data_IF_752874658242
#
_entry.id   IF_752874658242
#
_cell.length_a   1.000
_cell.length_b   1.000
_cell.length_c   1.000
_cell.angle_alpha   90.00
_cell.angle_beta   90.00
_cell.angle_gamma   90.00
#
_symmetry.space_group_name_H-M   'P 1'
#
loop_
_entity.id
_entity.type
_entity.pdbx_description
1 polymer ?
#
# COMPACT_ATOMS: atom_id res chain seq x y z
N UNK A 1 -8.71 28.21 7.96
CA UNK A 1 -8.11 28.28 9.04
C UNK A 1 -8.90 27.14 9.77
N UNK A 2 -9.14 25.67 9.80
CA UNK A 2 -9.94 24.84 10.65
C UNK A 2 -8.93 25.01 11.90
N UNK A 3 -9.50 25.76 13.14
CA UNK A 3 -9.46 25.31 14.00
C UNK A 3 -9.49 23.39 14.73
N UNK A 4 -8.50 23.22 15.51
CA UNK A 4 -8.78 21.98 16.37
C UNK A 4 -9.67 22.13 17.22
N UNK A 5 -10.65 22.83 17.05
CA UNK A 5 -12.37 22.45 17.71
C UNK A 5 -12.57 21.01 17.41
N UNK A 6 -12.16 20.30 18.15
CA UNK A 6 -12.69 18.66 18.13
C UNK A 6 -14.51 19.86 18.57
N UNK A 7 -15.25 18.62 18.10
CA UNK A 7 -17.08 19.11 18.23
C UNK A 7 -17.21 18.72 19.73
N UNK A 8 -17.68 19.64 20.25
CA UNK A 8 -18.27 19.56 21.54
C UNK A 8 -18.84 18.34 22.27
N UNK A 9 -18.93 17.02 22.06
CA UNK A 9 -19.35 15.83 21.66
C UNK A 9 -18.05 15.39 22.56
N UNK A 10 -17.87 14.43 23.73
CA UNK A 10 -16.99 13.44 23.95
C UNK A 10 -17.42 11.89 23.33
N UNK A 11 -16.28 11.23 23.43
CA UNK A 11 -16.90 10.04 22.99
C UNK A 11 -17.93 8.90 23.90
N UNK A 12 -18.41 8.59 23.20
CA UNK A 12 -19.58 7.34 24.24
C UNK A 12 -19.73 6.28 23.53
N UNK A 13 -19.20 5.01 24.61
CA UNK A 13 -19.19 3.66 24.90
C UNK A 13 -20.32 3.32 24.45
N UNK A 14 -21.94 4.11 24.86
CA UNK A 14 -23.48 3.60 24.00
C UNK A 14 -23.23 3.89 22.92
N UNK A 15 -22.82 4.92 21.85
CA UNK A 15 -22.94 5.19 20.44
C UNK A 15 -22.54 4.24 19.86
N UNK A 16 -23.18 3.59 18.72
CA UNK A 16 -22.68 2.32 17.86
C UNK A 16 -21.18 3.21 16.82
N UNK A 17 -19.86 2.81 17.12
CA UNK A 17 -18.63 3.36 16.66
C UNK A 17 -18.33 2.56 15.25
N UNK A 18 -18.25 3.25 14.82
CA UNK A 18 -17.50 2.74 13.40
C UNK A 18 -15.55 3.50 13.52
N UNK A 19 -14.95 2.41 12.83
CA UNK A 19 -13.97 2.66 12.69
C UNK A 19 -13.69 2.91 11.27
N UNK A 20 -12.83 3.70 10.98
CA UNK A 20 -12.57 4.11 9.17
C UNK A 20 -11.34 3.59 8.65
N UNK A 21 -10.48 2.99 8.32
CA UNK A 21 -9.21 3.21 7.74
C UNK A 21 -8.86 3.51 6.31
N UNK A 22 -8.15 4.48 6.00
CA UNK A 22 -7.86 4.93 4.83
C UNK A 22 -6.49 4.98 4.42
N UNK A 23 -5.78 5.04 3.10
CA UNK A 23 -4.64 4.97 2.78
C UNK A 23 -4.22 3.81 1.83
N UNK A 24 -2.67 4.39 1.60
CA UNK A 24 -1.89 3.08 0.63
C UNK A 24 -0.55 2.61 1.32
N UNK A 25 0.24 1.61 0.87
CA UNK A 25 1.31 1.55 1.36
C UNK A 25 1.76 1.53 2.64
N UNK A 26 2.62 2.08 3.29
CA UNK A 26 3.35 2.08 4.75
C UNK A 26 1.76 2.41 5.56
N UNK A 27 1.27 3.40 5.78
CA UNK A 27 0.01 3.57 6.00
C UNK A 27 -0.71 2.84 7.07
N UNK A 28 -0.43 1.02 6.35
CA UNK A 28 -0.49 -0.35 7.14
C UNK A 28 -0.44 -0.71 8.09
N UNK A 29 1.09 0.47 8.61
CA UNK A 29 1.82 -0.20 9.57
C UNK A 29 1.43 0.68 10.54
N UNK A 30 1.50 2.22 10.08
CA UNK A 30 0.40 3.22 11.13
C UNK A 30 -0.93 3.19 11.93
N UNK A 31 -1.62 2.25 10.91
CA UNK A 31 -2.92 1.45 11.51
C UNK A 31 -2.14 0.79 12.28
N UNK A 32 -1.81 -0.17 12.44
CA UNK A 32 -1.60 -1.18 13.18
C UNK A 32 -1.40 -0.49 14.85
N UNK A 33 -0.26 0.49 14.35
CA UNK A 33 0.02 0.81 15.78
C UNK A 33 -1.46 1.98 16.35
N UNK A 34 -2.40 2.55 15.60
CA UNK A 34 -3.53 3.28 16.00
C UNK A 34 -4.48 2.19 16.44
N UNK A 35 -4.53 0.81 15.93
CA UNK A 35 -5.27 -0.50 16.18
C UNK A 35 -4.83 -0.44 17.84
N UNK A 36 -3.73 -1.27 18.02
CA UNK A 36 -3.06 -1.63 19.21
C UNK A 36 -3.18 -0.38 20.29
N UNK A 37 -3.45 1.01 20.01
CA UNK A 37 -3.56 2.34 21.37
C UNK A 37 -5.14 2.06 21.55
N UNK A 38 -6.08 1.76 20.19
CA UNK A 38 -7.15 2.12 20.61
C UNK A 38 -7.77 0.49 21.20
N UNK A 39 -6.81 -0.62 21.23
CA UNK A 39 -7.45 -2.06 21.54
C UNK A 39 -7.18 -1.95 23.32
N UNK A 40 -5.60 -1.11 23.62
CA UNK A 40 -5.22 -1.07 24.74
C UNK A 40 -5.88 -0.02 26.01
N UNK A 41 -6.40 1.02 24.95
CA UNK A 41 -7.82 1.70 25.58
C UNK A 41 -9.02 1.26 25.45
N UNK A 42 -9.56 0.00 25.24
CA UNK A 42 -10.56 -0.31 25.39
C UNK A 42 -11.80 0.13 24.74
N UNK A 43 -11.33 0.81 23.41
CA UNK A 43 -12.59 1.52 23.26
C UNK A 43 -13.03 0.64 22.16
N UNK A 44 -14.90 0.99 21.86
CA UNK A 44 -15.28 -0.11 21.61
C UNK A 44 -15.67 0.55 20.15
N UNK A 45 -15.17 -0.61 18.95
CA UNK A 45 -15.36 -0.53 17.79
C UNK A 45 -16.79 -1.53 17.75
N UNK A 46 -18.33 -1.20 16.93
CA UNK A 46 -18.90 -1.99 16.29
C UNK A 46 -18.62 -2.56 14.92
N UNK A 47 -18.17 -1.43 14.14
CA UNK A 47 -17.80 -1.60 12.54
C UNK A 47 -16.71 -1.02 12.16
N UNK A 48 -15.79 -1.85 11.01
CA UNK A 48 -14.80 -1.56 10.95
C UNK A 48 -14.75 -1.54 9.14
N UNK A 49 -14.27 -0.40 9.02
CA UNK A 49 -14.49 0.06 7.42
C UNK A 49 -13.05 0.09 6.61
N UNK A 50 -12.97 -0.50 5.75
CA UNK A 50 -11.51 0.39 4.94
C UNK A 50 -11.46 0.27 3.75
N UNK A 51 -10.29 0.82 2.98
CA UNK A 51 -10.11 1.01 1.72
C UNK A 51 -8.65 1.08 1.96
N UNK A 52 -8.05 0.61 0.34
CA UNK A 52 -6.66 0.68 0.10
C UNK A 52 -5.90 -0.69 1.23
N UNK A 53 -4.99 -0.02 1.83
CA UNK A 53 -4.15 -0.79 2.90
C UNK A 53 -4.76 -1.03 4.17
N UNK A 54 -5.57 -0.16 4.31
CA UNK A 54 -6.68 -0.36 5.26
C UNK A 54 -7.29 -1.09 5.54
N UNK A 55 -8.07 -2.01 4.45
CA UNK A 55 -8.61 -3.41 4.19
C UNK A 55 -8.09 -4.22 5.08
N UNK A 56 -6.45 -4.35 4.90
CA UNK A 56 -5.78 -5.39 6.00
C UNK A 56 -6.12 -5.04 7.59
N UNK A 57 -5.88 -3.97 7.49
CA UNK A 57 -6.09 -3.43 9.33
C UNK A 57 -7.67 -3.70 9.29
N UNK A 58 -9.07 -3.04 8.64
CA UNK A 58 -10.08 -3.77 8.73
C UNK A 58 -10.48 -5.21 8.76
N UNK A 59 -10.10 -6.15 8.20
CA UNK A 59 -9.82 -7.51 8.38
C UNK A 59 -9.47 -8.09 9.84
N UNK A 60 -8.01 -7.70 10.03
CA UNK A 60 -7.65 -7.94 11.47
C UNK A 60 -8.61 -7.82 12.24
N UNK A 61 -8.83 -6.46 12.37
CA UNK A 61 -9.86 -5.92 13.65
C UNK A 61 -11.34 -6.31 13.79
N UNK A 62 -11.62 -6.66 12.53
CA UNK A 62 -13.07 -7.58 12.74
C UNK A 62 -13.23 -9.06 13.34
N UNK A 63 -11.87 -9.59 13.27
CA UNK A 63 -12.14 -10.61 14.16
C UNK A 63 -10.86 -10.99 15.55
N UNK A 64 -10.77 -9.76 16.06
CA UNK A 64 -10.17 -9.31 17.13
C UNK A 64 -8.45 -9.98 16.57
N UNK A 65 -7.66 -10.17 15.40
CA UNK A 65 -6.80 -10.27 15.57
C UNK A 65 -5.42 -9.38 15.15
N UNK A 66 -6.07 -8.08 15.70
CA UNK A 66 -4.85 -6.74 15.42
C UNK A 66 -3.80 -7.14 15.87
N UNK A 67 -3.75 -7.84 16.97
CA UNK A 67 -2.18 -8.41 17.56
C UNK A 67 -1.04 -9.08 16.58
N UNK A 68 -2.27 -9.38 15.15
CA UNK A 68 -0.90 -10.67 14.36
C UNK A 68 -0.50 -9.24 13.15
N UNK A 69 -0.76 -7.90 13.52
CA UNK A 69 -0.36 -6.96 12.97
C UNK A 69 0.73 -6.38 13.36
N UNK A 70 0.75 -6.25 14.86
CA UNK A 70 1.83 -4.83 15.48
C UNK A 70 2.53 -5.74 16.62
N UNK A 71 2.02 -7.35 16.78
CA UNK A 71 3.28 -8.19 17.54
C UNK A 71 4.75 -8.50 16.91
N UNK A 72 5.57 -8.57 17.95
CA UNK A 72 6.73 -9.13 17.21
C UNK A 72 7.10 -9.77 15.94
N UNK A 73 6.39 -10.66 15.77
CA UNK A 73 6.33 -11.44 14.49
C UNK A 73 5.08 -10.98 13.36
N UNK A 74 4.45 -10.26 13.83
CA UNK A 74 3.30 -9.22 13.42
C UNK A 74 3.35 -8.72 12.05
N UNK A 75 2.92 -8.82 11.22
CA UNK A 75 2.66 -8.23 9.34
C UNK A 75 3.39 -7.44 9.13
N UNK A 76 3.44 -6.56 10.19
CA UNK A 76 3.94 -4.98 10.08
C UNK A 76 5.79 -4.88 10.37
N UNK A 77 5.84 -5.56 11.33
CA UNK A 77 7.41 -5.72 11.86
C UNK A 77 8.28 -7.12 11.19
N UNK A 78 8.22 -7.82 10.40
CA UNK A 78 8.66 -8.51 9.60
C UNK A 78 9.45 -7.44 8.91
N UNK A 79 10.83 -7.30 8.75
CA UNK A 79 11.69 -7.09 7.85
C UNK A 79 11.49 -7.38 6.30
N UNK A 80 10.70 -8.65 5.93
CA UNK A 80 10.42 -8.89 4.36
C UNK A 80 8.58 -8.11 3.90
N UNK A 81 8.46 -6.88 5.01
CA UNK A 81 7.36 -6.25 4.56
C UNK A 81 8.01 -5.14 3.69
N UNK A 82 9.43 -4.59 4.09
CA UNK A 82 9.78 -3.54 3.07
C UNK A 82 9.37 -3.95 1.58
N UNK A 83 9.84 -4.99 1.30
CA UNK A 83 9.35 -5.64 -0.31
C UNK A 83 8.06 -6.19 -0.44
N UNK A 84 7.19 -4.84 0.00
CA UNK A 84 5.74 -5.57 -0.04
C UNK A 84 5.24 -5.14 -1.72
N UNK A 85 5.79 -4.32 -1.79
CA UNK A 85 5.34 -3.75 -3.31
C UNK A 85 7.08 -4.07 -3.69
N UNK A 86 7.04 -4.99 -5.16
CA UNK A 86 8.28 -4.93 -5.66
C UNK A 86 8.08 -4.62 -7.19
N UNK A 87 9.40 -4.20 -7.92
CA UNK A 87 9.19 -4.24 -9.21
C UNK A 87 9.19 -5.60 -10.13
N UNK A 88 8.16 -5.15 -10.68
CA UNK A 88 8.00 -6.87 -11.90
C UNK A 88 9.37 -7.52 -12.31
N UNK A 89 9.24 -8.59 -12.35
CA UNK A 89 10.57 -9.62 -12.30
C UNK A 89 11.14 -8.64 -13.63
N UNK A 90 10.38 -8.96 -14.66
CA UNK A 90 11.22 -8.57 -16.54
C UNK A 90 11.70 -7.20 -15.61
N UNK A 91 10.80 -6.09 -15.29
CA UNK A 91 11.69 -5.05 -15.08
C UNK A 91 12.55 -4.62 -14.21
N UNK A 92 12.87 -6.01 -13.51
CA UNK A 92 14.07 -5.79 -12.34
C UNK A 92 14.78 -6.39 -13.14
N UNK A 93 15.02 -7.35 -13.93
CA UNK A 93 16.01 -8.08 -15.13
C UNK A 93 16.42 -7.52 -16.06
N UNK A 94 15.85 -6.21 -16.48
CA UNK A 94 15.30 -5.80 -17.75
C UNK A 94 16.57 -4.26 -17.23
N UNK A 95 15.86 -4.01 -15.86
CA UNK A 95 16.81 -3.11 -15.47
C UNK A 95 18.47 -3.09 -14.84
N UNK A 96 18.50 -4.69 -14.45
CA UNK A 96 20.18 -5.55 -14.00
C UNK A 96 20.76 -5.19 -15.16
N UNK A 97 20.03 -5.81 -16.19
CA UNK A 97 20.69 -5.96 -17.59
C UNK A 97 21.46 -4.87 -18.31
N UNK A 98 20.54 -3.60 -18.26
CA UNK A 98 20.94 -2.19 -18.34
C UNK A 98 21.57 -1.45 -17.47
N UNK A 99 21.86 -1.50 -16.05
CA UNK A 99 22.53 -1.12 -15.07
C UNK A 99 24.22 -1.98 -15.79
N UNK A 100 23.97 -3.88 -15.80
CA UNK A 100 25.22 -4.46 -16.45
C UNK A 100 26.05 -3.33 -17.83
N UNK A 101 24.95 -3.22 -18.65
CA UNK A 101 25.51 -2.75 -20.08
C UNK A 101 26.38 -1.34 -19.67
N UNK A 102 25.67 -0.54 -18.77
CA UNK A 102 26.09 0.79 -18.65
C UNK A 102 27.64 0.76 -17.98
N UNK A 103 27.92 -0.20 -17.19
CA UNK A 103 29.00 -0.39 -16.07
C UNK A 103 30.40 -0.96 -17.36
N UNK A 104 29.38 -2.05 -18.54
CA UNK A 104 30.46 -2.16 -19.29
C UNK A 104 30.91 -1.19 -20.28
N UNK A 105 30.42 0.18 -20.63
CA UNK A 105 30.17 1.11 -21.16
C UNK A 105 31.42 1.97 -20.65
N UNK A 106 31.26 2.17 -19.28
CA UNK A 106 32.29 2.79 -18.27
C UNK A 106 33.78 2.29 -18.38
N UNK A 107 33.98 1.20 -18.39
CA UNK A 107 35.05 0.23 -18.19
C UNK A 107 36.16 1.43 -19.02
N UNK A 108 35.90 1.61 -20.45
CA UNK A 108 37.20 2.28 -20.98
C UNK A 108 37.46 3.86 -20.74
N UNK A 109 36.34 4.63 -20.07
CA UNK A 109 36.11 6.01 -19.12
C UNK A 109 37.62 5.73 -18.11
N UNK A 110 37.11 4.74 -17.15
CA UNK A 110 37.83 4.06 -15.87
C UNK A 110 39.38 3.84 -16.55
N UNK A 111 39.15 3.25 -17.40
CA UNK A 111 40.99 3.03 -17.78
C UNK A 111 41.55 4.47 -18.13
N UNK A 112 40.71 5.14 -18.77
CA UNK A 112 41.52 6.51 -19.14
C UNK A 112 41.54 7.48 -18.32
N UNK A 113 40.50 7.16 -17.02
CA UNK A 113 40.85 8.00 -15.18
C UNK A 113 42.00 7.73 -15.11
N UNK A 114 42.49 6.15 -15.10
CA UNK A 114 43.26 5.53 -14.58
C UNK A 114 44.60 6.26 -15.19
N UNK A 115 44.44 6.10 -15.98
CA UNK A 115 45.89 6.54 -17.57
C UNK A 115 46.06 7.93 -16.72
N UNK A 116 45.13 8.71 -17.13
CA UNK A 116 45.85 10.55 -16.36
C UNK A 116 45.76 10.39 -14.85
N UNK A 117 45.83 9.49 -14.18
CA UNK A 117 46.56 9.26 -13.05
C UNK A 117 47.74 8.74 -13.31
N UNK A 118 48.16 7.96 -13.35
CA UNK A 118 49.24 7.69 -13.94
C UNK A 118 50.12 8.17 -14.49
N UNK A 119 49.53 8.91 -15.46
CA UNK A 119 50.55 9.99 -16.35
C UNK A 119 51.08 10.82 -14.92
N UNK A 120 49.60 11.53 -14.52
CA UNK A 120 50.09 12.76 -13.49
C UNK A 120 50.98 12.10 -12.30
N UNK A 121 51.43 10.85 -12.10
CA UNK A 121 51.81 10.52 -10.93
C UNK A 121 53.34 10.44 -11.46
N UNK A 122 53.39 9.62 -13.00
CA UNK A 122 54.89 9.29 -12.89
C UNK A 122 55.25 10.85 -13.41
N UNK A 123 54.57 11.99 -13.63
CA UNK A 123 55.40 13.20 -14.00
C UNK A 123 55.50 13.93 -12.72
N UNK A 124 55.31 13.69 -11.63
CA UNK A 124 55.15 13.92 -10.16
C UNK A 124 56.85 13.29 -9.40
N UNK A 125 57.02 12.11 -9.96
CA UNK A 125 57.67 11.41 -9.91
C UNK A 125 59.13 11.87 -10.37
N UNK A 126 58.91 12.40 -11.79
CA UNK A 126 59.88 13.11 -12.58
C UNK A 126 60.54 14.25 -11.86
N UNK A 127 59.69 14.82 -11.20
CA UNK A 127 60.35 16.29 -10.85
C UNK A 127 60.80 15.86 -9.68
N UNK A 128 60.57 14.69 -9.04
CA UNK A 128 61.29 14.64 -7.65
C UNK A 128 62.95 13.87 -7.55
N UNK A 129 63.29 13.15 -9.39
CA UNK A 129 64.26 12.88 -9.89
C UNK A 129 64.05 11.73 -9.92
N UNK A 130 62.98 10.94 -9.32
CA UNK A 130 62.74 9.47 -9.42
C UNK A 130 62.35 9.06 -10.60
N UNK A 131 63.39 9.37 -11.20
CA UNK A 131 62.44 8.76 -13.10
C UNK A 131 62.74 7.23 -13.50
N UNK A 132 62.96 6.26 -12.97
CA UNK A 132 62.97 4.85 -12.40
C UNK A 132 61.69 4.46 -12.28
N UNK A 133 61.03 5.10 -11.39
CA UNK A 133 59.71 4.79 -10.42
C UNK A 133 58.83 5.71 -11.67
N UNK A 134 58.91 6.86 -11.61
CA UNK A 134 57.96 7.18 -13.38
C UNK A 134 57.68 6.22 -14.29
N UNK A 135 58.93 5.74 -14.90
CA UNK A 135 58.99 5.11 -15.75
C UNK A 135 58.23 3.56 -15.83
N UNK A 136 58.10 2.80 -14.64
CA UNK A 136 58.03 2.03 -14.15
C UNK A 136 56.11 2.07 -14.01
N UNK A 137 56.00 3.18 -13.82
CA UNK A 137 54.46 3.86 -13.44
C UNK A 137 53.85 3.46 -14.69
N UNK A 138 53.99 4.01 -15.12
CA UNK A 138 53.63 4.21 -16.90
C UNK A 138 53.61 2.85 -17.50
N UNK A 139 54.93 2.00 -17.87
CA UNK A 139 55.33 0.93 -18.25
C UNK A 139 54.16 0.17 -17.59
N UNK A 140 54.10 -0.02 -16.51
CA UNK A 140 52.93 -0.85 -15.64
C UNK A 140 51.67 -0.81 -16.20
N UNK A 141 50.85 0.00 -16.61
CA UNK A 141 49.47 0.69 -17.00
C UNK A 141 49.54 0.57 -18.90
N UNK A 142 50.54 1.02 -19.22
CA UNK A 142 50.33 0.46 -20.46
C UNK A 142 50.57 -0.81 -20.96
N UNK A 143 51.48 -1.52 -20.02
CA UNK A 143 51.37 -3.14 -19.88
C UNK A 143 49.89 -3.43 -19.87
N UNK A 144 48.90 -3.13 -18.72
CA UNK A 144 47.80 -3.35 -18.17
C UNK A 144 46.47 -2.93 -19.41
N UNK A 145 47.03 -1.94 -20.22
CA UNK A 145 46.33 -1.96 -21.25
C UNK A 145 46.63 -2.75 -22.67
N UNK A 146 47.47 -3.10 -23.10
CA UNK A 146 47.73 -3.85 -23.67
C UNK A 146 47.11 -5.31 -23.40
N UNK A 147 47.42 -5.56 -22.40
CA UNK A 147 46.15 -6.62 -22.02
C UNK A 147 44.45 -6.82 -21.64
N UNK A 148 44.52 -5.85 -21.57
CA UNK A 148 43.22 -5.59 -21.29
C UNK A 148 42.69 -5.02 -22.92
N UNK A 149 43.38 -4.28 -23.99
CA UNK A 149 42.97 -4.35 -25.45
C UNK A 149 43.81 -4.65 -26.26
N UNK A 150 44.57 -6.12 -26.46
CA UNK A 150 45.00 -7.08 -27.29
C UNK A 150 43.77 -7.35 -27.90
N UNK A 151 43.81 -7.65 -29.43
CA UNK A 151 42.75 -7.89 -30.08
C UNK A 151 42.28 -9.34 -30.01
N UNK A 152 42.93 -9.93 -29.23
CA UNK A 152 42.42 -11.18 -28.86
C UNK A 152 41.20 -11.12 -28.10
N UNK A 153 41.37 -10.27 -27.08
CA UNK A 153 41.07 -10.07 -25.84
C UNK A 153 39.75 -9.33 -25.63
N UNK A 154 39.78 -7.98 -26.45
CA UNK A 154 38.48 -7.22 -25.76
C UNK A 154 37.47 -6.43 -27.50
N UNK A 155 38.12 -6.39 -28.62
CA UNK A 155 36.98 -5.70 -29.36
C UNK A 155 35.72 -6.72 -29.59
N UNK A 156 36.15 -7.72 -28.92
CA UNK A 156 34.96 -8.97 -28.91
C UNK A 156 34.40 -9.49 -27.99
N UNK A 157 35.09 -9.51 -26.47
CA UNK A 157 33.91 -10.36 -25.43
C UNK A 157 33.18 -8.79 -25.17
N UNK A 158 33.78 -7.60 -24.67
CA UNK A 158 32.97 -5.89 -24.31
C UNK A 158 31.88 -5.53 -24.85
N UNK A 159 32.25 -5.84 -26.50
CA UNK A 159 30.69 -5.06 -27.23
C UNK A 159 29.42 -6.74 -27.12
N UNK A 160 30.32 -7.90 -27.06
CA UNK A 160 29.32 -9.09 -27.65
C UNK A 160 28.79 -8.84 -25.74
N UNK A 161 29.26 -8.82 -24.26
CA UNK A 161 28.50 -8.70 -23.42
C UNK A 161 27.78 -7.43 -23.47
N UNK A 162 27.93 -6.28 -24.05
CA UNK A 162 26.80 -5.45 -24.23
C UNK A 162 25.53 -5.59 -24.52
N UNK A 163 26.28 -6.52 -26.08
CA UNK A 163 24.63 -6.61 -26.78
C UNK A 163 24.07 -8.16 -26.27
N UNK A 164 24.45 -8.45 -25.33
CA UNK A 164 24.13 -9.54 -24.73
C UNK A 164 22.73 -9.22 -23.86
N UNK A 165 23.43 -8.29 -22.93
CA UNK A 165 22.88 -7.78 -22.12
C UNK A 165 21.34 -6.80 -22.33
N UNK A 166 21.42 -6.28 -23.42
CA UNK A 166 20.60 -5.34 -24.13
C UNK A 166 19.64 -6.57 -24.81
N UNK A 167 19.94 -7.64 -25.16
CA UNK A 167 19.28 -8.54 -25.78
C UNK A 167 18.25 -9.31 -24.74
N UNK A 168 19.20 -9.26 -23.48
CA UNK A 168 18.69 -9.91 -22.36
C UNK A 168 17.35 -8.92 -22.04
N UNK A 169 17.62 -7.43 -21.53
CA UNK A 169 16.54 -6.43 -21.47
C UNK A 169 15.60 -6.57 -22.43
N UNK A 170 15.52 -6.78 -24.11
CA UNK A 170 15.09 -6.96 -24.55
C UNK A 170 13.86 -7.75 -24.97
N UNK A 171 14.64 -9.15 -24.77
CA UNK A 171 13.72 -10.25 -24.66
C UNK A 171 12.96 -10.65 -23.39
N UNK A 172 13.04 -10.12 -21.81
CA UNK A 172 12.48 -10.61 -20.78
C UNK A 172 11.87 -9.19 -20.57
N UNK A 173 11.64 -7.97 -21.53
CA UNK A 173 10.12 -7.33 -22.20
C UNK A 173 9.34 -7.24 -22.63
N UNK A 174 9.90 -7.99 -24.24
CA UNK A 174 9.14 -8.76 -24.57
C UNK A 174 8.20 -10.01 -24.21
N UNK A 175 8.83 -11.04 -23.91
CA UNK A 175 8.44 -12.41 -22.91
C UNK A 175 7.23 -11.54 -21.74
N UNK A 176 7.35 -10.55 -21.13
CA UNK A 176 6.40 -10.21 -19.97
C UNK A 176 5.31 -9.44 -20.72
N UNK A 177 5.48 -8.88 -22.20
CA UNK A 177 4.24 -8.27 -22.74
C UNK A 177 3.77 -9.65 -23.67
N UNK A 178 4.19 -10.61 -24.14
CA UNK A 178 3.58 -11.29 -24.80
C UNK A 178 2.38 -12.25 -23.37
N UNK A 179 3.31 -12.43 -21.88
CA UNK A 179 2.62 -13.12 -20.93
C UNK A 179 1.36 -12.24 -20.59
N UNK A 180 1.51 -11.02 -20.62
CA UNK A 180 0.45 -10.25 -20.03
C UNK A 180 -0.50 -10.13 -20.97
N UNK A 181 -0.38 -9.92 -22.43
CA UNK A 181 -1.12 -9.87 -23.33
C UNK A 181 -1.46 -11.69 -23.78
N UNK A 182 -1.29 -12.61 -23.40
CA UNK A 182 -1.48 -14.11 -23.45
C UNK A 182 -2.79 -14.31 -22.57
N UNK A 183 -2.57 -13.06 -20.97
CA UNK A 183 -3.62 -13.28 -19.99
C UNK A 183 -4.52 -12.63 -19.88
N UNK A 184 -4.22 -11.33 -20.78
CA UNK A 184 -5.66 -9.75 -21.09
C UNK A 184 -6.57 -11.18 -21.35
N UNK A 185 -8.12 -10.42 -20.69
CA UNK A 185 -9.43 -11.20 -21.67
C UNK A 185 -9.20 -10.46 -23.74
N UNK A 186 -9.77 -11.19 -24.03
CA UNK A 186 -9.48 -11.31 -25.61
C UNK A 186 -10.70 -10.06 -25.93
N UNK A 187 -11.35 -9.25 -24.93
CA UNK A 187 -12.83 -8.29 -25.37
C UNK A 187 -11.56 -7.12 -25.34
N UNK A 188 -10.54 -6.75 -24.62
CA UNK A 188 -10.24 -5.73 -24.45
C UNK A 188 -8.71 -5.38 -25.04
N UNK A 189 -8.66 -5.73 -26.46
CA UNK A 189 -7.04 -5.05 -27.29
C UNK A 189 -7.16 -3.44 -27.33
N UNK A 190 -6.46 -2.64 -26.21
CA UNK A 190 -6.14 -1.55 -26.52
C UNK A 190 -5.80 -1.36 -27.32
N UNK A 191 -5.91 0.05 -28.14
CA UNK A 191 -4.90 0.33 -29.08
C UNK A 191 -4.11 1.05 -28.83
N UNK A 192 -3.09 0.98 -27.75
CA UNK A 192 -2.12 1.91 -27.99
C UNK A 192 -0.87 1.43 -28.38
N UNK A 193 0.04 2.51 -28.71
CA UNK A 193 1.74 2.38 -29.13
C UNK A 193 2.23 1.28 -28.03
N UNK A 194 3.37 0.90 -28.66
CA UNK A 194 4.02 -0.23 -28.46
C UNK A 194 5.00 0.02 -27.04
N UNK A 195 5.33 1.56 -26.84
CA UNK A 195 6.11 2.10 -25.44
C UNK A 195 5.19 1.68 -24.23
N UNK A 196 3.62 2.47 -24.02
CA UNK A 196 3.18 2.34 -23.26
C UNK A 196 2.51 0.97 -22.92
N UNK A 197 2.39 0.32 -23.64
CA UNK A 197 2.16 -1.52 -23.27
C UNK A 197 3.97 -2.14 -22.22
N UNK A 198 4.93 -0.95 -22.81
CA UNK A 198 6.11 -1.75 -21.92
C UNK A 198 5.74 -1.42 -20.76
N UNK A 199 5.79 0.42 -20.52
CA UNK A 199 5.33 0.83 -19.39
C UNK A 199 4.36 0.38 -18.65
N UNK A 200 3.74 -0.81 -18.86
CA UNK A 200 2.44 -1.36 -17.87
C UNK A 200 2.86 -1.01 -16.64
N UNK A 201 2.06 -1.76 -15.70
CA UNK A 201 2.15 -1.66 -14.21
C UNK A 201 3.49 -1.94 -13.53
N UNK A 202 4.26 -0.56 -12.73
CA UNK A 202 5.56 -1.00 -12.84
C UNK A 202 5.70 -2.25 -11.42
N UNK A 203 4.85 -1.83 -10.38
CA UNK A 203 5.15 -3.29 -9.07
C UNK A 203 4.50 -3.91 -9.64
N UNK A 204 3.92 -4.85 -8.35
CA UNK A 204 3.33 -5.95 -7.91
C UNK A 204 2.97 -5.91 -6.69
N UNK A 205 2.09 -6.02 -6.21
CA UNK A 205 1.18 -6.41 -5.06
C UNK A 205 1.48 -7.88 -4.53
N UNK A 206 1.90 -8.85 -5.36
CA UNK A 206 2.12 -10.11 -4.52
C UNK A 206 2.23 -10.63 -3.84
N UNK A 207 3.10 -9.90 -3.32
CA UNK A 207 4.08 -10.02 -1.82
C UNK A 207 3.26 -9.67 -0.55
N UNK A 208 2.46 -8.39 -0.55
CA UNK A 208 2.31 -8.13 0.31
C UNK A 208 0.31 -8.87 0.56
N UNK A 209 -0.05 -8.98 -0.69
CA UNK A 209 -1.30 -10.05 -0.80
C UNK A 209 -1.15 -11.67 0.23
N UNK A 210 0.25 -11.99 -0.15
CA UNK A 210 0.14 -13.19 0.24
C UNK A 210 0.85 -13.27 1.19
N UNK A 211 1.95 -12.67 2.32
CA UNK A 211 1.36 -12.19 3.64
C UNK A 211 0.57 -12.19 4.58
N UNK A 212 -0.36 -10.92 3.90
CA UNK A 212 -1.76 -10.66 4.50
C UNK A 212 -2.48 -12.12 4.51
N UNK A 213 -3.03 -12.97 3.45
CA UNK A 213 -3.06 -14.01 3.50
C UNK A 213 -2.65 -14.97 4.61
N UNK A 214 -1.77 -14.84 4.44
CA UNK A 214 -0.58 -16.35 5.57
C UNK A 214 -1.03 -15.78 6.95
N UNK A 215 -1.23 -14.73 7.49
CA UNK A 215 -1.29 -14.29 8.66
C UNK A 215 -2.67 -14.31 8.60
N UNK A 216 -3.66 -14.37 8.00
CA UNK A 216 -4.75 -14.22 8.29
C UNK A 216 -5.38 -15.65 8.57
N UNK A 217 -4.74 -16.66 7.31
CA UNK A 217 -4.62 -17.73 7.99
C UNK A 217 -4.06 -18.41 9.15
N UNK A 218 -3.00 -18.03 9.75
CA UNK A 218 -2.43 -18.10 10.83
C UNK A 218 -3.75 -18.09 12.50
N UNK A 219 -3.96 -16.58 12.24
CA UNK A 219 -4.93 -16.08 12.98
C UNK A 219 -6.13 -17.25 12.86
N UNK A 220 -6.97 -17.67 11.62
CA UNK A 220 -7.98 -18.60 11.68
C UNK A 220 -7.62 -20.27 11.86
N UNK A 221 -6.50 -20.53 11.92
CA UNK A 221 -5.96 -22.08 12.28
C UNK A 221 -5.55 -22.28 13.68
N UNK A 222 -5.27 -21.09 14.21
CA UNK A 222 -4.53 -20.93 15.43
C UNK A 222 -3.57 -21.75 15.90
N UNK A 223 -3.79 -22.63 16.85
CA UNK A 223 -2.20 -23.86 16.83
C UNK A 223 -2.27 -25.07 16.12
N UNK A 224 -3.32 -25.55 15.22
CA UNK A 224 -3.47 -26.40 14.35
C UNK A 224 -2.14 -26.38 13.34
N UNK A 225 -1.75 -27.47 13.18
CA UNK A 225 -0.81 -27.57 11.95
C UNK A 225 -1.00 -28.07 10.37
N UNK A 226 -2.19 -27.17 10.00
CA UNK A 226 -2.81 -27.27 8.87
C UNK A 226 -2.15 -26.67 7.80
N UNK A 227 -1.91 -26.93 6.78
CA UNK A 227 -1.92 -26.59 5.04
C UNK A 227 -2.46 -25.40 5.08
N UNK A 228 -2.35 -24.01 4.10
CA UNK A 228 -3.13 -23.24 4.12
C UNK A 228 -4.09 -23.63 2.58
N UNK A 229 -5.13 -23.46 3.10
CA UNK A 229 -6.63 -23.86 1.80
C UNK A 229 -6.02 -23.10 0.49
N UNK A 230 -6.92 -22.90 -0.36
CA UNK A 230 -7.03 -22.12 -1.88
C UNK A 230 -8.07 -20.84 -1.17
N UNK A 231 -7.49 -19.73 -1.77
CA UNK A 231 -7.50 -18.43 -1.61
C UNK A 231 -8.87 -18.00 -1.18
N UNK A 232 -9.87 -18.61 -2.22
CA UNK A 232 -11.21 -18.47 -1.92
C UNK A 232 -11.97 -19.65 -0.91
N UNK A 233 -11.13 -20.58 -0.32
CA UNK A 233 -11.56 -21.68 0.75
C UNK A 233 -11.49 -20.84 1.73
N UNK A 234 -9.95 -20.18 1.91
CA UNK A 234 -9.43 -18.91 3.35
C UNK A 234 -10.69 -18.11 3.29
N UNK A 235 -10.94 -17.10 2.11
CA UNK A 235 -12.23 -16.34 2.01
C UNK A 235 -13.44 -16.70 2.79
N UNK A 236 -14.02 -17.76 2.38
CA UNK A 236 -14.87 -18.44 2.73
C UNK A 236 -14.57 -18.73 4.25
N UNK A 237 -14.07 -19.44 4.27
CA UNK A 237 -13.84 -19.88 6.18
C UNK A 237 -13.94 -18.22 7.05
N UNK A 238 -12.73 -17.39 6.47
CA UNK A 238 -12.69 -16.12 7.37
C UNK A 238 -14.30 -15.62 6.99
N UNK A 239 -14.99 -15.09 6.33
CA UNK A 239 -16.18 -14.98 6.71
C UNK A 239 -17.19 -16.29 7.31
N UNK A 240 -17.13 -17.04 6.88
CA UNK A 240 -18.12 -18.10 8.03
C UNK A 240 -17.77 -17.65 9.46
N UNK A 241 -16.18 -17.69 9.76
CA UNK A 241 -16.09 -17.50 11.37
C UNK A 241 -16.43 -15.80 11.79
N UNK A 242 -16.18 -15.12 11.20
CA UNK A 242 -16.95 -13.73 11.04
C UNK A 242 -18.42 -13.68 11.13
N UNK A 243 -18.94 -14.11 10.71
CA UNK A 243 -20.73 -14.45 10.82
C UNK A 243 -21.17 -14.61 11.91
N UNK A 244 -20.51 -16.09 12.14
CA UNK A 244 -20.97 -16.79 12.85
C UNK A 244 -20.78 -16.78 14.52
N UNK A 245 -19.67 -15.45 14.54
CA UNK A 245 -19.35 -14.77 15.57
C UNK A 245 -20.00 -13.65 15.99
N UNK A 246 -20.74 -12.97 15.10
CA UNK A 246 -20.66 -11.60 14.70
C UNK A 246 -21.95 -11.05 15.88
N UNK A 247 -21.51 -10.20 16.64
CA UNK A 247 -22.25 -9.37 17.84
C UNK A 247 -21.56 -10.27 19.22
N UNK A 248 -20.56 -10.72 19.09
CA UNK A 248 -19.87 -11.60 20.36
C UNK A 248 -18.60 -10.44 20.53
N UNK A 249 -18.12 -10.31 21.78
CA UNK A 249 -17.06 -9.53 21.91
C UNK A 249 -15.72 -9.83 21.30
N UNK A 250 -15.25 -8.68 20.29
CA UNK A 250 -14.10 -9.43 19.87
C UNK A 250 -14.41 -9.50 17.98
N UNK A 251 -15.45 -9.47 17.52
CA UNK A 251 -16.01 -10.16 16.19
C UNK A 251 -16.93 -8.69 16.07
N UNK A 252 -16.44 -7.92 15.02
CA UNK A 252 -16.70 -6.49 14.44
C UNK A 252 -17.66 -7.16 12.94
N UNK A 253 -18.46 -5.90 12.85
CA UNK A 253 -19.30 -5.95 11.21
C UNK A 253 -17.71 -5.58 10.60
N UNK A 254 -17.81 -5.95 9.06
CA UNK A 254 -16.58 -5.64 8.21
C UNK A 254 -17.70 -4.70 6.90
N UNK A 255 -16.86 -3.77 6.41
CA UNK A 255 -17.18 -3.15 5.24
C UNK A 255 -15.70 -2.60 4.66
N UNK A 256 -15.54 -3.12 3.24
CA UNK A 256 -14.65 -3.09 2.23
C UNK A 256 -14.77 -2.21 1.24
N UNK A 257 -14.10 -1.32 0.58
CA UNK A 257 -14.34 -0.13 -0.31
C UNK A 257 -13.28 -0.36 -1.66
N UNK A 258 -13.82 -1.25 -2.89
CA UNK A 258 -12.89 -0.68 -3.83
C UNK A 258 -13.75 -0.16 -4.79
N UNK A 259 -13.27 -0.12 -6.02
CA UNK A 259 -13.48 0.81 -7.57
C UNK A 259 -12.90 -0.28 -8.40
N UNK A 260 -14.52 -0.53 -9.11
CA UNK A 260 -14.84 -1.09 -10.48
C UNK A 260 -14.50 -0.14 -11.67
N UNK A 261 -13.42 -0.38 -12.33
CA UNK A 261 -12.53 0.75 -13.37
C UNK A 261 -13.63 0.40 -14.46
N UNK A 262 -14.21 -1.12 -14.24
CA UNK A 262 -15.81 -1.41 -15.82
C UNK A 262 -16.11 -0.62 -16.08
N UNK A 263 -17.13 -1.14 -14.90
CA UNK A 263 -18.39 0.12 -13.91
C UNK A 263 -18.39 0.93 -13.89
N UNK A 264 -17.58 1.63 -13.66
CA UNK A 264 -16.85 3.14 -12.84
C UNK A 264 -17.74 3.63 -11.87
N UNK A 265 -18.08 2.54 -11.11
CA UNK A 265 -18.70 2.58 -9.69
C UNK A 265 -17.88 1.52 -8.72
N UNK A 266 -18.26 2.58 -7.48
CA UNK A 266 -17.86 1.68 -6.22
C UNK A 266 -18.43 0.54 -6.28
N UNK A 267 -17.71 -0.28 -5.21
CA UNK A 267 -17.90 -1.89 -4.69
C UNK A 267 -17.59 -1.97 -3.54
N UNK A 268 -18.93 -2.03 -2.88
CA UNK A 268 -18.25 -2.19 -1.46
C UNK A 268 -18.78 -4.14 -0.72
N UNK A 269 -18.37 -4.31 0.02
CA UNK A 269 -18.24 -5.72 0.30
C UNK A 269 -18.63 -5.68 1.54
N UNK A 270 -19.76 -5.94 2.24
CA UNK A 270 -19.93 -5.91 3.76
C UNK A 270 -20.55 -7.13 4.25
N UNK A 271 -20.35 -7.30 5.60
CA UNK A 271 -20.85 -8.04 6.45
C UNK A 271 -20.86 -7.54 7.60
N UNK A 272 -22.65 -7.14 8.22
CA UNK A 272 -23.45 -6.78 8.73
C UNK A 272 -24.38 -7.40 10.00
N UNK A 273 -24.47 -6.98 11.25
CA UNK A 273 -25.35 -7.66 12.24
C UNK A 273 -26.77 -7.62 11.14
N UNK A 274 -27.40 -8.70 11.43
CA UNK A 274 -29.30 -8.84 11.19
C UNK A 274 -29.71 -7.59 10.79
N UNK A 275 -29.72 -7.22 12.02
CA UNK A 275 -30.31 -5.59 12.49
C UNK A 275 -30.41 -4.47 11.10
N UNK A 276 -29.06 -4.59 10.80
CA UNK A 276 -28.59 -3.64 10.18
C UNK A 276 -28.57 -3.64 8.76
N UNK A 277 -28.62 -5.09 8.26
CA UNK A 277 -28.00 -6.01 6.99
C UNK A 277 -29.56 -5.85 6.11
N UNK A 278 -30.54 -5.57 6.47
CA UNK A 278 -31.74 -5.34 5.27
C UNK A 278 -32.06 -4.13 5.32
N UNK A 279 -32.05 -3.22 6.43
CA UNK A 279 -32.02 -1.80 5.85
C UNK A 279 -30.57 -1.26 5.10
N UNK A 280 -29.28 -1.95 4.99
CA UNK A 280 -27.91 -1.14 4.25
C UNK A 280 -28.41 -2.21 3.00
N UNK A 281 -29.16 -2.93 2.53
CA UNK A 281 -28.44 -3.77 1.70
C UNK A 281 -30.15 -3.44 0.31
N UNK A 282 -31.03 -2.83 1.18
CA UNK A 282 -32.55 -2.51 0.38
C UNK A 282 -32.42 -0.80 0.21
N UNK A 283 -31.85 -0.42 0.87
CA UNK A 283 -31.53 1.42 0.82
C UNK A 283 -31.03 1.77 -0.43
N UNK A 284 -30.34 0.54 -1.91
CA UNK A 284 -30.00 1.11 -2.93
C UNK A 284 -31.95 0.70 -3.74
N UNK A 285 -32.25 -0.03 -3.41
CA UNK A 285 -33.83 -0.29 -4.27
C UNK A 285 -35.00 -0.11 -4.17
N UNK A 286 -34.44 1.47 -3.55
CA UNK A 286 -35.63 2.23 -2.90
C UNK A 286 -35.29 3.65 -3.31
N UNK A 287 -34.32 4.14 -3.75
CA UNK A 287 -34.07 5.40 -5.18
C UNK A 287 -34.41 5.21 -6.22
N UNK A 288 -35.66 6.08 -6.07
CA UNK A 288 -36.43 5.72 -7.52
C UNK A 288 -35.52 7.26 -8.73
N UNK A 289 -34.86 8.17 -7.54
CA UNK A 289 -34.19 8.81 -8.72
C UNK A 289 -33.04 9.52 -7.59
N UNK A 290 -31.92 8.81 -8.64
CA UNK A 290 -30.80 9.25 -7.78
C UNK A 290 -30.09 7.46 -6.73
N UNK A 291 -30.62 6.73 -7.58
CA UNK A 291 -29.58 5.37 -6.53
C UNK A 291 -28.58 5.53 -6.50
N UNK A 292 -27.87 4.57 -5.13
CA UNK A 292 -26.59 4.50 -4.77
C UNK A 292 -25.89 4.34 -5.60
N UNK A 293 -24.89 5.38 -5.69
CA UNK A 293 -23.74 5.29 -6.27
C UNK A 293 -22.88 3.84 -5.97
N UNK A 294 -22.97 3.12 -5.36
CA UNK A 294 -22.15 2.04 -4.91
C UNK A 294 -23.06 0.74 -5.02
N UNK A 295 -22.10 -0.20 -5.89
CA UNK A 295 -22.96 -1.58 -6.27
C UNK A 295 -22.64 -2.09 -4.56
N UNK A 296 -23.29 -2.55 -3.77
CA UNK A 296 -23.02 -3.36 -2.62
C UNK A 296 -23.25 -4.86 -2.72
N UNK A 297 -22.34 -6.06 -2.45
CA UNK A 297 -22.02 -7.32 -2.09
C UNK A 297 -22.46 -7.65 -0.81
N UNK A 298 -23.47 -8.87 -0.27
CA UNK A 298 -23.31 -9.26 0.85
C UNK A 298 -22.60 -10.20 1.25
N UNK A 299 -21.69 -10.03 1.98
CA UNK A 299 -20.44 -11.33 2.51
C UNK A 299 -21.00 -12.23 3.03
N UNK A 300 -22.67 -12.08 3.67
CA UNK A 300 -23.33 -13.19 4.09
C UNK A 300 -23.76 -14.18 3.37
N UNK A 301 -24.16 -13.54 1.71
CA UNK A 301 -24.96 -14.58 1.35
C UNK A 301 -23.74 -14.12 -0.14
N UNK A 302 -24.11 -14.00 -1.41
CA UNK A 302 -23.22 -14.34 -2.98
C UNK A 302 -22.12 -13.93 -2.81
N UNK A 303 -21.53 -12.72 -1.73
CA UNK A 303 -20.31 -12.18 -2.18
C UNK A 303 -19.50 -13.56 -1.12
N UNK A 304 -19.60 -13.99 -0.28
CA UNK A 304 -18.83 -14.59 0.63
C UNK A 304 -17.87 -15.49 0.25
N UNK A 305 -17.83 -15.73 -0.78
CA UNK A 305 -16.17 -16.09 -1.95
C UNK A 305 -15.20 -14.90 -1.79
N UNK A 306 -16.06 -13.47 -2.22
CA UNK A 306 -14.92 -12.32 -3.13
C UNK A 306 -14.17 -11.38 -1.89
N UNK A 307 -14.00 -12.32 -0.54
CA UNK A 307 -13.63 -11.13 0.97
C UNK A 307 -11.97 -10.97 0.48
N UNK A 308 -11.34 -12.11 -0.64
CA UNK A 308 -10.19 -12.24 -0.65
C UNK A 308 -10.02 -11.48 -1.79
N UNK A 309 -10.45 -11.34 -2.53
CA UNK A 309 -11.03 -10.54 -3.97
C UNK A 309 -10.57 -8.72 -3.50
N UNK A 310 -11.46 -8.91 -2.92
CA UNK A 310 -11.55 -7.64 -2.14
C UNK A 310 -10.14 -6.84 -1.65
N UNK A 311 -9.73 -7.53 -0.66
CA UNK A 311 -8.67 -7.25 -0.63
C UNK A 311 -7.77 -7.43 -1.24
N UNK A 312 -7.43 -8.21 -2.64
CA UNK A 312 -6.70 -7.68 -3.69
C UNK A 312 -6.40 -7.08 -4.32
N UNK A 313 -8.06 -6.27 -4.53
CA UNK A 313 -8.39 -5.06 -4.86
C UNK A 313 -8.00 -4.07 -4.54
N UNK A 314 -8.11 -3.89 -2.81
CA UNK A 314 -7.90 -3.01 -2.18
C UNK A 314 -6.42 -2.57 -2.18
N UNK A 315 -5.54 -3.91 -2.20
CA UNK A 315 -4.02 -3.75 -2.71
C UNK A 315 -3.57 -3.50 -3.69
N UNK A 316 -4.35 -3.10 -4.75
CA UNK A 316 -3.88 -2.67 -6.36
C UNK A 316 -4.15 -0.95 -6.04
N UNK A 317 -2.63 -0.68 -5.86
CA UNK A 317 -1.96 1.01 -5.98
C UNK A 317 -2.63 1.79 -7.80
N UNK A 318 -3.53 2.45 -7.57
CA UNK A 318 -3.55 3.34 -8.90
C UNK A 318 -2.50 3.19 -9.79
N UNK A 319 -2.37 3.15 -11.17
CA UNK A 319 -1.08 3.10 -11.74
C UNK A 319 0.05 2.08 -11.60
N UNK A 320 0.24 2.11 -10.24
CA UNK A 320 1.73 1.44 -9.95
C UNK A 320 1.25 -0.07 -9.70
N UNK A 321 0.33 -0.44 -9.70
CA UNK A 321 0.04 -2.04 -10.19
C UNK A 321 -0.99 -2.11 -10.59
N UNK A 322 -1.28 -3.30 -11.10
CA UNK A 322 -2.47 -3.70 -12.15
C UNK A 322 -3.35 -3.91 -11.08
N UNK A 323 -4.76 -3.70 -11.74
CA UNK A 323 -5.54 -3.74 -10.84
C UNK A 323 -6.21 -5.36 -11.14
N UNK A 324 -7.10 -5.71 -9.98
CA UNK A 324 -7.31 -6.97 -9.89
C UNK A 324 -8.65 -7.88 -10.44
N UNK A 325 -8.39 -8.65 -10.90
CA UNK A 325 -9.71 -9.14 -11.71
C UNK A 325 -10.88 -10.03 -10.89
N UNK A 326 -12.20 -9.06 -10.80
CA UNK A 326 -12.87 -9.87 -9.88
C UNK A 326 -13.76 -10.57 -10.83
N UNK A 327 -14.28 -12.01 -10.95
CA UNK A 327 -15.37 -13.18 -11.39
C UNK A 327 -16.16 -12.96 -10.49
N UNK A 328 -17.40 -11.61 -11.18
CA UNK A 328 -18.64 -11.68 -10.05
C UNK A 328 -19.84 -13.42 -10.61
N UNK A 329 -20.44 -13.49 -8.99
CA UNK A 329 -21.28 -14.36 -9.17
C UNK A 329 -22.33 -13.71 -10.05
N UNK A 330 -23.12 -15.09 -11.21
CA UNK A 330 -23.62 -15.22 -12.05
C UNK A 330 -25.15 -14.39 -11.54
N UNK A 331 -25.71 -14.55 -9.67
CA UNK A 331 -26.88 -14.26 -9.25
C UNK A 331 -27.04 -12.78 -9.08
N UNK A 332 -25.33 -12.04 -8.76
CA UNK A 332 -25.14 -10.79 -8.97
C UNK A 332 -25.34 -9.83 -10.01
N UNK A 333 -25.32 -8.51 -9.81
CA UNK A 333 -26.01 -7.42 -11.08
C UNK A 333 -24.92 -7.45 -12.18
N UNK A 334 -23.93 -7.74 -12.42
CA UNK A 334 -22.59 -8.42 -12.85
C UNK A 334 -23.13 -9.82 -13.94
N UNK A 335 -23.91 -10.56 -13.59
CA UNK A 335 -24.32 -11.95 -13.90
C UNK A 335 -23.06 -12.79 -14.36
N UNK A 336 -21.81 -12.75 -13.86
CA UNK A 336 -20.68 -13.72 -13.90
C UNK A 336 -20.04 -12.97 -14.64
N UNK A 337 -19.87 -11.58 -15.18
CA UNK A 337 -19.13 -11.35 -15.90
C UNK A 337 -17.70 -11.05 -14.80
N UNK A 338 -16.61 -10.68 -15.65
CA UNK A 338 -15.11 -10.25 -14.99
C UNK A 338 -14.71 -8.79 -14.92
N UNK A 339 -14.48 -8.10 -14.06
CA UNK A 339 -14.25 -6.33 -14.15
C UNK A 339 -12.80 -6.85 -12.97
N UNK A 340 -12.43 -5.43 -13.35
CA UNK A 340 -10.81 -4.82 -13.51
C UNK A 340 -11.22 -3.99 -11.82
N UNK A 341 -11.19 -4.30 -10.72
CA UNK A 341 -11.20 -3.64 -9.67
C UNK A 341 -10.15 -3.14 -8.85
N UNK A 342 -9.58 -2.35 -8.25
CA UNK A 342 -8.56 -1.48 -7.31
C UNK A 342 -8.85 -0.55 -6.67
N UNK A 343 -8.10 -0.12 -5.70
CA UNK A 343 -8.55 0.87 -4.38
C UNK A 343 -9.00 1.97 -5.32
N UNK A 344 -9.32 2.86 -5.05
CA UNK A 344 -9.98 4.32 -5.20
C UNK A 344 -9.32 5.29 -4.01
N UNK A 345 -8.19 6.00 -4.43
CA UNK A 345 -8.20 7.42 -3.42
C UNK A 345 -8.82 8.22 -3.66
N UNK A 346 -9.16 8.85 -2.46
CA UNK A 346 -10.66 9.78 -2.15
C UNK A 346 -12.16 9.46 -2.70
N UNK A 347 -11.83 8.09 -1.44
CA UNK A 347 -13.51 7.28 -1.43
C UNK A 347 -13.58 7.47 -0.30
N UNK A 348 -13.02 8.51 0.66
CA UNK A 348 -13.66 8.84 2.09
C UNK A 348 -15.18 9.10 2.34
N UNK A 349 -15.66 10.32 1.66
CA UNK A 349 -17.10 10.49 1.68
C UNK A 349 -17.88 9.23 1.59
N UNK A 350 -17.84 8.46 0.05
CA UNK A 350 -18.71 7.28 0.20
C UNK A 350 -18.29 6.27 0.98
N UNK A 351 -17.30 6.04 2.14
CA UNK A 351 -17.10 4.94 3.12
C UNK A 351 -18.03 5.83 4.70
N UNK A 352 -17.87 7.54 4.54
CA UNK A 352 -18.63 7.66 5.14
C UNK A 352 -19.72 7.54 5.25
N UNK A 353 -20.65 7.89 4.14
CA UNK A 353 -22.11 7.94 3.73
C UNK A 353 -22.67 6.17 3.56
N UNK A 354 -21.56 5.06 3.55
CA UNK A 354 -21.86 3.68 3.95
C UNK A 354 -22.01 3.19 5.21
N UNK A 355 -21.18 3.97 5.93
CA UNK A 355 -20.88 3.73 7.38
C UNK A 355 -22.14 4.00 8.22
N UNK A 356 -22.79 5.34 7.92
CA UNK A 356 -24.37 6.04 8.40
C UNK A 356 -25.30 5.14 7.87
N UNK A 357 -25.58 4.82 6.65
CA UNK A 357 -26.11 3.72 6.26
C UNK A 357 -26.47 2.41 6.84
N UNK A 358 -24.67 1.79 7.36
CA UNK A 358 -24.61 0.84 8.20
C UNK A 358 -25.20 1.05 9.83
N UNK A 359 -25.62 2.25 10.08
CA UNK A 359 -26.13 2.44 11.65
C UNK A 359 -24.84 2.93 12.14
N UNK A 360 -24.20 3.88 11.74
CA UNK A 360 -23.03 4.70 12.82
C UNK A 360 -23.32 5.66 13.22
N UNK A 361 -22.95 5.71 14.46
CA UNK A 361 -23.88 7.02 15.28
C UNK A 361 -22.65 8.07 15.45
N UNK A 362 -21.24 7.20 15.79
CA UNK A 362 -19.90 7.75 15.95
C UNK A 362 -18.57 7.25 14.97
N UNK A 363 -17.89 8.16 14.37
CA UNK A 363 -16.95 6.95 13.52
C UNK A 363 -15.74 7.95 14.15
N UNK A 364 -14.60 6.88 14.05
CA UNK A 364 -13.19 7.43 14.29
C UNK A 364 -12.52 7.05 12.98
N UNK A 365 -11.43 7.88 11.71
CA UNK A 365 -11.41 8.10 11.43
C UNK A 365 -9.63 8.09 11.27
N UNK A 366 -9.03 7.08 10.57
CA UNK A 366 -7.59 7.29 10.34
C UNK A 366 -7.17 7.49 8.84
N UNK A 367 -6.74 8.10 9.13
CA UNK A 367 -6.01 8.79 7.82
C UNK A 367 -4.53 8.85 7.24
N UNK A 368 -3.95 8.97 6.19
CA UNK A 368 -2.17 8.49 6.17
C UNK A 368 -2.27 10.15 5.66
N UNK A 369 -2.31 10.87 5.93
CA UNK A 369 -2.63 12.43 5.27
C UNK A 369 -2.51 13.51 6.52
N UNK A 370 -1.01 13.79 6.37
CA UNK A 370 -0.49 14.38 7.95
C UNK A 370 -1.68 15.69 7.94
N UNK A 371 -1.73 16.93 8.61
CA UNK A 371 -2.41 18.32 9.05
C UNK A 371 -1.44 18.80 7.83
N UNK A 372 -2.31 19.77 6.79
CA UNK A 372 -1.72 20.70 5.99
C UNK A 372 -0.87 21.49 6.45
N UNK A 373 0.28 21.70 6.48
CA UNK A 373 1.48 22.64 6.54
C UNK A 373 1.37 23.67 6.15
N UNK A 374 2.11 25.09 6.96
CA UNK A 374 2.04 26.12 6.66
C UNK A 374 2.54 26.24 5.17
N UNK A 375 2.37 27.79 4.16
CA UNK A 375 2.54 27.73 2.69
C UNK A 375 4.08 27.54 2.61
N UNK A 376 4.80 28.10 4.23
CA UNK A 376 6.69 27.95 3.76
C UNK A 376 7.27 26.67 4.10
N UNK A 377 6.28 26.08 4.92
CA UNK A 377 6.96 24.81 5.02
C UNK A 377 6.62 23.08 3.89
N UNK A 378 6.61 23.72 2.48
CA UNK A 378 6.42 23.10 2.13
C UNK A 378 8.02 22.27 1.07
N UNK A 379 7.80 21.39 1.65
CA UNK A 379 9.38 20.32 1.09
C UNK A 379 9.28 20.39 -0.64
N UNK A 380 10.19 20.88 -1.34
CA UNK A 380 10.42 20.43 -2.69
C UNK A 380 10.47 18.94 -2.56
N UNK A 381 8.92 18.57 -3.23
CA UNK A 381 9.11 17.10 -3.52
C UNK A 381 10.08 16.71 -5.02
N UNK A 382 10.28 15.35 -4.49
CA UNK A 382 11.09 14.43 -5.82
C UNK A 382 10.85 14.75 -7.25
N UNK A 383 11.48 15.20 -7.66
CA UNK A 383 11.55 15.14 -9.47
C UNK A 383 11.29 14.57 -10.14
N UNK A 384 11.40 13.14 -9.38
CA UNK A 384 11.33 11.54 -9.99
C UNK A 384 10.09 11.72 -10.39
N UNK A 385 9.74 10.52 -11.20
CA UNK A 385 8.12 9.81 -11.41
C UNK A 385 7.44 9.44 -10.47
N UNK A 386 7.90 9.07 -9.55
CA UNK A 386 7.54 8.19 -8.33
C UNK A 386 7.06 9.14 -7.08
N UNK A 387 7.95 10.23 -7.31
CA UNK A 387 7.75 11.06 -6.27
C UNK A 387 6.69 12.02 -6.82
N UNK A 388 6.35 12.36 -8.17
CA UNK A 388 5.35 12.98 -8.50
C UNK A 388 4.49 12.13 -8.86
N UNK A 389 4.44 10.64 -9.12
CA UNK A 389 2.93 9.88 -8.64
C UNK A 389 2.42 10.07 -7.37
N UNK A 390 3.54 9.67 -6.64
CA UNK A 390 3.08 9.66 -4.82
C UNK A 390 2.61 10.93 -4.24
N UNK A 391 3.27 11.77 -4.62
CA UNK A 391 2.35 13.95 -4.38
C UNK A 391 0.94 13.64 -5.36
N UNK A 392 0.89 13.41 -5.93
CA UNK A 392 -0.81 13.48 -7.04
C UNK A 392 -1.37 12.56 -6.06
N UNK A 393 -1.15 11.09 -5.67
CA UNK A 393 -1.85 10.35 -4.95
C UNK A 393 -2.43 10.85 -3.84
N UNK A 394 -0.87 11.46 -2.76
CA UNK A 394 -1.12 12.09 -1.65
C UNK A 394 -1.94 13.57 -1.57
N UNK A 395 -2.18 14.27 -2.42
CA UNK A 395 -2.85 15.38 -2.57
C UNK A 395 -4.13 15.26 -2.77
N UNK A 396 -4.38 14.17 -3.40
CA UNK A 396 -5.82 13.60 -3.76
C UNK A 396 -6.53 13.44 -2.37
N UNK A 397 -5.55 12.59 -1.94
CA UNK A 397 -6.52 11.69 -0.52
C UNK A 397 -6.69 12.69 0.85
N UNK A 398 -5.37 14.22 0.57
CA UNK A 398 -5.59 15.43 1.41
C UNK A 398 -6.77 16.04 0.91
N UNK A 399 -7.11 16.39 0.13
CA UNK A 399 -8.06 17.38 -0.57
C UNK A 399 -9.63 16.58 0.11
N UNK A 400 -9.53 15.06 -0.32
CA UNK A 400 -11.13 14.16 -0.36
C UNK A 400 -10.90 14.16 1.33
N UNK A 401 -9.96 14.50 2.39
CA UNK A 401 -9.94 14.00 3.56
C UNK A 401 -10.70 15.33 4.50
N UNK A 402 -10.29 16.30 3.62
CA UNK A 402 -10.94 17.58 4.41
C UNK A 402 -12.55 17.63 3.94
N UNK A 403 -12.57 17.92 2.16
CA UNK A 403 -13.89 17.99 2.16
C UNK A 403 -14.95 17.03 2.57
N UNK A 404 -14.71 15.26 2.75
CA UNK A 404 -15.08 14.63 3.28
C UNK A 404 -15.48 14.85 4.91
N UNK A 405 -14.86 15.26 5.36
CA UNK A 405 -14.91 15.36 7.37
C UNK A 405 -15.74 16.74 6.81
N UNK A 406 -15.60 17.77 6.14
CA UNK A 406 -16.88 19.04 6.17
C UNK A 406 -18.44 18.52 5.79
N UNK A 407 -18.64 17.67 4.60
CA UNK A 407 -19.54 17.14 4.01
C UNK A 407 -20.38 16.04 5.17
N UNK A 408 -19.55 15.33 6.22
CA UNK A 408 -19.66 14.62 7.20
C UNK A 408 -20.10 15.14 8.81
N UNK A 409 -19.49 16.33 8.52
CA UNK A 409 -19.82 17.20 10.03
C UNK A 409 -21.70 17.65 9.90
N UNK A 410 -21.89 16.69 11.14
CA UNK A 410 -23.29 17.18 11.34
C UNK A 410 -24.52 15.69 10.98
N UNK A 411 -23.72 14.91 10.77
CA UNK A 411 -24.00 13.57 10.02
C UNK A 411 -23.89 12.17 11.24
N UNK A 412 -23.10 12.84 12.06
CA UNK A 412 -22.70 11.81 13.03
C UNK A 412 -22.45 12.32 14.20
N UNK A 413 -23.08 12.12 15.28
CA UNK A 413 -23.22 12.73 16.72
C UNK A 413 -21.36 12.64 16.99
N UNK A 414 -20.49 12.01 16.59
CA UNK A 414 -18.87 12.31 17.00
C UNK A 414 -18.17 12.00 15.83
N UNK A 415 -17.47 12.58 15.42
CA UNK A 415 -16.45 12.40 14.09
C UNK A 415 -14.88 13.03 14.60
N UNK A 416 -14.26 11.88 14.91
CA UNK A 416 -12.86 11.75 15.38
C UNK A 416 -11.92 11.57 13.86
N UNK A 417 -10.72 12.11 14.08
CA UNK A 417 -9.71 12.40 13.19
C UNK A 417 -8.38 11.88 14.25
N UNK A 418 -8.34 10.65 13.80
CA UNK A 418 -6.14 10.43 13.74
C UNK A 418 -5.22 10.33 12.74
N UNK A 419 -4.22 10.91 12.34
CA UNK A 419 -3.73 11.18 11.56
C UNK A 419 -2.09 11.40 11.90
N UNK A 420 -0.93 11.06 10.73
CA UNK A 420 0.23 11.56 11.05
C UNK A 420 0.45 12.89 12.23
N UNK A 421 1.25 13.10 13.02
CA UNK A 421 1.23 14.29 13.56
C UNK A 421 2.32 15.04 12.82
N UNK A 422 3.81 14.60 12.33
CA UNK A 422 4.76 15.33 11.50
C UNK A 422 4.86 15.16 10.18
N UNK A 423 4.63 13.64 9.71
CA UNK A 423 5.42 13.10 8.05
C UNK A 423 4.37 12.70 7.32
N UNK A 424 3.92 13.18 6.08
CA UNK A 424 3.24 12.25 5.26
C UNK A 424 3.49 10.65 5.22
N UNK A 425 2.80 9.90 5.17
CA UNK A 425 2.77 8.70 5.29
C UNK A 425 2.41 8.39 3.34
N UNK A 426 3.46 8.76 2.73
CA UNK A 426 3.75 8.73 0.95
C UNK A 426 3.17 7.23 0.65
N UNK A 427 2.20 7.43 -0.30
CA UNK A 427 1.66 6.17 -0.87
C UNK A 427 2.33 4.99 -1.06
N UNK A 428 3.74 5.47 -1.75
CA UNK A 428 4.69 4.81 -2.34
C UNK A 428 6.18 4.56 -1.87
N UNK A 429 6.06 4.59 -0.58
CA UNK A 429 7.03 4.82 0.30
C UNK A 429 7.07 3.28 1.68
N UNK A 430 7.10 2.41 0.71
CA UNK A 430 7.15 1.27 0.92
C UNK A 430 8.40 0.47 1.72
N UNK A 431 9.77 0.91 1.35
CA UNK A 431 10.71 1.43 2.76
C UNK A 431 11.08 1.74 4.06
N UNK A 432 10.61 2.98 4.27
CA UNK A 432 9.94 3.70 5.20
C UNK A 432 10.05 4.94 5.13
N UNK A 433 9.62 6.07 6.17
CA UNK A 433 9.13 7.26 5.84
C UNK A 433 10.47 8.27 6.22
N UNK A 434 11.32 9.42 5.36
CA UNK A 434 11.72 9.88 5.90
C UNK A 434 11.43 11.50 6.35
N UNK A 435 11.90 11.50 7.85
CA UNK A 435 11.30 12.93 8.49
C UNK A 435 12.62 13.92 8.61
N UNK A 436 12.32 15.08 7.40
CA UNK A 436 12.93 15.88 7.47
C UNK A 436 13.20 17.04 8.25
N UNK A 437 12.34 16.80 9.69
CA UNK A 437 12.50 17.56 11.28
C UNK A 437 13.78 17.10 11.56
N UNK A 438 14.19 15.95 11.69
CA UNK A 438 14.95 14.85 12.30
C UNK A 438 15.93 14.33 11.71
N UNK A 439 15.91 14.51 10.47
CA UNK A 439 17.06 14.10 9.27
C UNK A 439 16.69 12.52 9.40
N UNK A 440 15.86 12.12 10.28
CA UNK A 440 15.91 10.82 10.39
C UNK A 440 15.02 9.84 9.11
N UNK A 441 15.32 8.29 8.92
CA UNK A 441 14.56 7.42 8.39
C UNK A 441 13.71 6.66 9.20
N UNK A 442 12.68 6.79 8.68
CA UNK A 442 11.60 5.63 9.74
C UNK A 442 11.47 4.53 9.02
N UNK A 443 11.41 3.21 9.87
CA UNK A 443 11.35 2.04 9.07
C UNK A 443 9.69 1.53 9.32
N UNK A 444 9.47 0.76 8.26
CA UNK A 444 8.01 0.16 8.45
C UNK A 444 7.53 -0.23 10.05
N UNK A 445 8.42 -0.68 10.42
CA UNK A 445 8.24 -1.18 12.05
C UNK A 445 7.90 -0.19 13.46
N UNK A 446 9.11 0.84 12.74
CA UNK A 446 8.65 2.39 13.89
C UNK A 446 7.61 3.00 13.62
N UNK A 447 7.16 3.03 12.07
CA UNK A 447 5.58 3.51 11.89
C UNK A 447 4.19 3.06 12.58
N UNK A 448 4.58 1.56 13.18
CA UNK A 448 3.94 1.15 13.87
C UNK A 448 3.68 1.51 15.74
N UNK A 449 4.90 1.94 16.11
CA UNK A 449 5.28 2.94 17.67
C UNK A 449 4.74 4.29 17.03
N UNK A 450 4.43 4.72 16.01
CA UNK A 450 4.66 6.46 15.67
C UNK A 450 2.99 6.41 15.97
N UNK A 451 1.85 5.55 15.09
CA UNK A 451 0.65 4.92 15.17
C UNK A 451 0.21 5.03 16.85
N UNK A 452 0.87 4.44 17.33
CA UNK A 452 0.33 4.42 18.53
C UNK A 452 0.27 5.65 19.49
N UNK A 453 1.45 6.27 19.31
CA UNK A 453 1.99 7.82 20.24
C UNK A 453 1.01 8.76 19.43
N UNK A 454 0.39 8.64 17.80
CA UNK A 454 -0.42 10.04 17.68
C UNK A 454 -1.52 9.41 17.46
N UNK A 455 -2.59 8.05 17.74
CA UNK A 455 -3.32 7.84 18.74
C UNK A 455 -4.05 8.50 20.42
N UNK A 456 -2.65 7.72 21.42
CA UNK A 456 -2.52 7.96 22.73
C UNK A 456 -3.17 9.62 22.41
N UNK A 457 -2.53 10.49 21.99
CA UNK A 457 -2.16 12.12 22.14
C UNK A 457 -2.90 12.41 21.56
N UNK A 458 -3.87 12.15 20.36
CA UNK A 458 -5.10 13.04 19.50
C UNK A 458 -6.29 12.29 19.87
N UNK A 459 -6.53 11.08 20.14
CA UNK A 459 -7.67 10.78 20.82
C UNK A 459 -7.61 10.23 22.20
N UNK A 460 -6.88 9.10 22.30
CA UNK A 460 -7.48 8.46 23.63
C UNK A 460 -6.93 9.41 25.05
N UNK A 461 -5.97 10.23 24.84
CA UNK A 461 -5.73 11.48 26.27
C UNK A 461 -6.91 12.44 26.38
N UNK A 462 -6.84 13.42 24.98
CA UNK A 462 -7.84 14.01 25.11
C UNK A 462 -9.69 13.80 25.01
N UNK A 463 -9.95 12.60 24.48
CA UNK A 463 -11.48 12.77 24.05
C UNK A 463 -11.87 11.54 24.78
N UNK A 464 -11.07 10.28 24.98
CA UNK A 464 -11.55 9.24 25.86
C UNK A 464 -11.52 9.15 27.35
N UNK A 465 -10.03 10.18 27.41
CA UNK A 465 -10.09 10.46 28.63
C UNK A 465 -11.29 11.30 29.54
N UNK A 466 -11.06 12.33 28.67
CA UNK A 466 -12.29 13.57 29.01
C UNK A 466 -13.84 12.98 29.26
N UNK A 467 -14.14 11.81 28.36
CA UNK A 467 -15.15 11.50 28.36
C UNK A 467 -15.97 11.30 29.99
N UNK A 468 -14.94 10.41 30.82
CA UNK A 468 -15.86 10.27 32.02
C UNK A 468 -16.04 8.75 32.11
N UNK A 469 -16.35 8.07 30.81
CA UNK A 469 -16.61 6.86 31.01
C UNK A 469 -15.48 5.78 31.41
N UNK A 470 -16.44 4.80 32.49
CA UNK A 470 -15.05 4.11 32.70
C UNK A 470 -15.10 2.95 31.67
N UNK A 471 -13.89 2.83 31.03
CA UNK A 471 -13.67 1.83 29.88
C UNK A 471 -13.23 0.69 30.69
N UNK A 472 -14.06 -0.62 30.54
CA UNK A 472 -13.53 -1.58 30.99
C UNK A 472 -12.44 -2.33 30.22
N UNK A 473 -11.19 -2.03 31.18
CA UNK A 473 -9.82 -2.79 31.06
C UNK A 473 -10.08 -4.40 30.63
N UNK A 474 -10.00 -4.83 29.37
CA UNK A 474 -10.22 -6.56 29.26
C UNK A 474 -9.09 -6.86 29.84
N UNK A 475 -9.75 -7.20 31.01
CA UNK A 475 -8.27 -8.41 31.68
C UNK A 475 -7.88 -9.63 30.80
N UNK A 476 -6.60 -9.51 30.87
CA UNK A 476 -5.70 -10.93 29.26
C UNK A 476 -6.05 -12.10 30.54
#
# INVERSE_FOLDING_TARGET
MITSDSPDRPYSTRLRTALVLTGTGTAGAYHAGVLRALHEAGVRIDLVAGRGIGAVGAMFAAVDGGQRLWDRDGLWKQAAIAGAYRWRLPLRVAGWALVAAAALLAVPLLLFAVGVVAALAGMLLALVNLTTASTAVTAAYARSLDALFAPPALPTIIPRLIVFCLLVAIGVLAAGLAMDAWRAPARRRVKHGAIWRLLGAPLSNAVVLNRATAELWNLIRGAAAIAPPARQDLGRRYIELLAENLGQPGFRELLLVAHDMDARRDVLFALLNTDYRQRFFNAGARAVDGGRAAEAFDLAGVGREHIIDALAANLCVPIATDPHLVRFPSEGPWRGETHRVCDRPGALDRILEEVALAGAEQVIVLSSAPPPGRPHELSSGRADLRGRAAEQLFSFEASDLRDSLERAAGRFAGLFLVRPAHNPLGPLDFTGVYDERSDRRYTVAELVDRGYEDAYHQFIEPVVAASGERIETVQS
#
